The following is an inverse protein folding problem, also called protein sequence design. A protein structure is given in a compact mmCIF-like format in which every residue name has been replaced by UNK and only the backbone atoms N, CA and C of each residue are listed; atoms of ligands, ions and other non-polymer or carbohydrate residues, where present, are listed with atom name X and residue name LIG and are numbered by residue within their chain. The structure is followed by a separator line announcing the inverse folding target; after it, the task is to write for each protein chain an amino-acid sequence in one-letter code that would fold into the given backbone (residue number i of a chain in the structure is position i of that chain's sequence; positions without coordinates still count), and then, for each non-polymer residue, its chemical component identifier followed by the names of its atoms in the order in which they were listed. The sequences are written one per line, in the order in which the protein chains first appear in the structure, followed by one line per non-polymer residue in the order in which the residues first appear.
data_IF_637923446192
#
_entry.id   IF_637923446192
#
_cell.length_a   1.000
_cell.length_b   1.000
_cell.length_c   1.000
_cell.angle_alpha   90.00
_cell.angle_beta   90.00
_cell.angle_gamma   90.00
#
_symmetry.space_group_name_H-M   'P 1'
#
loop_
_entity.id
_entity.type
_entity.pdbx_description
1 polymer ?
#
# COMPACT_ATOMS: atom_id res chain seq x y z
N UNK A 1 -36.30 32.64 15.44
CA UNK A 1 -36.53 31.97 15.44
C UNK A 1 -35.66 31.13 15.19
N UNK A 2 -35.87 31.76 15.00
CA UNK A 2 -35.18 31.15 14.99
C UNK A 2 -34.35 30.30 14.79
N UNK A 3 -34.11 29.98 14.53
CA UNK A 3 -33.57 29.37 14.22
C UNK A 3 -32.66 29.48 14.09
N UNK A 4 -32.42 29.01 13.97
CA UNK A 4 -31.77 28.68 13.74
C UNK A 4 -30.49 28.44 13.65
N UNK A 5 -30.97 28.62 13.65
CA UNK A 5 -30.24 27.96 12.76
C UNK A 5 -29.27 26.88 13.16
N UNK A 6 -29.78 27.13 13.23
CA UNK A 6 -28.84 26.69 12.91
C UNK A 6 -28.26 25.67 12.48
N UNK A 7 -28.35 26.04 12.45
CA UNK A 7 -27.66 25.59 12.19
C UNK A 7 -26.77 24.64 11.89
N UNK A 8 -26.80 25.08 11.48
CA UNK A 8 -26.09 24.49 11.08
C UNK A 8 -25.42 24.18 11.11
N UNK A 9 -25.21 24.02 11.38
CA UNK A 9 -24.70 23.40 11.50
C UNK A 9 -23.76 22.56 10.90
N UNK A 10 -24.10 22.79 10.95
CA UNK A 10 -23.77 22.44 10.77
C UNK A 10 -22.76 21.88 10.48
N UNK A 11 -22.87 22.11 10.16
CA UNK A 11 -22.45 21.35 9.77
C UNK A 11 -21.78 21.02 9.44
N UNK A 12 -21.80 21.47 9.70
CA UNK A 12 -21.07 20.72 9.72
C UNK A 12 -19.91 20.06 9.84
N UNK A 13 -20.29 20.22 9.88
CA UNK A 13 -19.59 19.00 10.16
C UNK A 13 -19.13 18.58 9.49
N UNK A 14 -19.14 19.28 9.29
CA UNK A 14 -18.16 17.90 8.79
C UNK A 14 -17.28 17.51 8.60
N UNK A 15 -17.89 17.94 8.10
CA UNK A 15 -17.17 17.37 7.98
C UNK A 15 -16.79 16.73 8.21
N UNK A 16 -16.11 17.05 8.31
CA UNK A 16 -15.33 16.12 8.33
C UNK A 16 -14.70 15.19 8.12
N UNK A 17 -15.28 15.28 7.87
CA UNK A 17 -15.11 14.54 7.38
C UNK A 17 -14.20 14.19 6.75
N UNK A 18 -14.69 14.28 5.91
CA UNK A 18 -13.93 13.63 5.43
C UNK A 18 -13.15 13.14 5.82
N UNK A 19 -12.92 13.24 6.97
CA UNK A 19 -11.66 13.11 6.29
C UNK A 19 -11.06 12.37 5.71
N UNK A 20 -9.78 12.61 5.69
CA UNK A 20 -8.97 11.54 4.84
C UNK A 20 -8.35 10.56 5.70
N UNK A 21 -8.76 8.85 4.91
CA UNK A 21 -8.29 8.12 5.74
C UNK A 21 -7.33 7.57 5.13
N UNK A 22 -6.41 6.50 5.75
CA UNK A 22 -5.12 5.70 5.58
C UNK A 22 -5.89 4.74 4.87
N UNK A 23 -5.50 4.37 3.87
CA UNK A 23 -5.70 2.54 3.75
C UNK A 23 -5.27 1.49 4.53
N UNK A 24 -6.27 0.50 4.85
CA UNK A 24 -5.57 -0.36 5.77
C UNK A 24 -5.24 -1.27 5.10
N UNK A 25 -3.89 -2.61 5.67
CA UNK A 25 -3.47 -3.04 5.13
C UNK A 25 -4.29 -4.32 4.42
N UNK A 26 -5.29 -4.68 4.85
CA UNK A 26 -6.68 -5.43 4.60
C UNK A 26 -6.85 -5.16 3.37
N UNK A 27 -7.05 -3.47 2.74
CA UNK A 27 -7.29 -4.01 1.22
C UNK A 27 -6.30 -3.73 0.05
N UNK A 28 -4.76 -4.17 0.60
CA UNK A 28 -3.72 -4.65 0.14
C UNK A 28 -3.82 -6.57 -0.25
N UNK A 29 -4.45 -6.69 0.18
CA UNK A 29 -5.04 -8.48 0.19
C UNK A 29 -5.25 -8.54 -1.03
N UNK A 30 -4.60 -9.50 -1.64
CA UNK A 30 -4.88 -10.28 -2.95
C UNK A 30 -4.21 -10.38 -3.85
N UNK A 31 -4.51 -10.73 -4.85
CA UNK A 31 -3.05 -10.47 -5.89
C UNK A 31 -2.76 -9.42 -7.05
N UNK A 32 -2.03 -8.97 -7.23
CA UNK A 32 -0.98 -7.93 -8.01
C UNK A 32 -0.44 -7.90 -8.84
N UNK A 33 -0.67 -7.49 -10.00
CA UNK A 33 0.44 -7.21 -11.42
C UNK A 33 1.52 -5.96 -10.33
N UNK A 34 2.93 -6.45 -10.47
CA UNK A 34 4.28 -5.79 -10.29
C UNK A 34 4.87 -6.22 -11.60
N UNK A 35 5.25 -5.16 -12.74
CA UNK A 35 6.01 -5.31 -14.67
C UNK A 35 5.45 -7.02 -14.58
N UNK A 36 6.36 -8.27 -14.53
CA UNK A 36 6.20 -8.53 -15.47
C UNK A 36 5.55 -9.93 -14.10
N UNK A 37 5.60 -9.68 -12.54
CA UNK A 37 5.21 -10.55 -11.72
C UNK A 37 4.22 -10.57 -11.14
N UNK A 38 3.65 -11.66 -10.90
CA UNK A 38 1.84 -11.36 -10.00
C UNK A 38 2.44 -12.02 -8.80
N UNK A 39 1.92 -11.48 -7.68
CA UNK A 39 2.69 -10.97 -6.32
C UNK A 39 1.15 -11.41 -5.62
N UNK A 40 1.21 -12.10 -4.73
CA UNK A 40 0.30 -12.48 -3.64
C UNK A 40 0.30 -12.05 -2.19
N UNK A 41 -0.54 -11.14 -2.31
CA UNK A 41 -0.12 -10.56 -0.49
C UNK A 41 -1.55 -11.09 0.05
N UNK A 42 -0.97 -11.80 1.40
CA UNK A 42 -1.86 -12.19 2.52
C UNK A 42 -1.84 -11.41 3.63
N UNK A 43 -2.86 -12.01 4.49
CA UNK A 43 -2.95 -11.57 5.93
C UNK A 43 -1.94 -12.83 6.84
N UNK A 44 -0.94 -12.11 7.70
CA UNK A 44 0.09 -12.90 8.45
C UNK A 44 0.50 -12.48 9.95
N UNK A 45 0.74 -12.93 10.20
CA UNK A 45 1.31 -12.56 12.28
C UNK A 45 0.07 -11.32 12.41
N UNK A 46 -0.72 -10.92 12.96
CA UNK A 46 -1.50 -10.22 13.34
C UNK A 46 -2.23 -9.23 12.04
N UNK A 47 -2.05 -7.70 12.56
CA UNK A 47 -2.72 -6.87 11.60
C UNK A 47 -1.17 -7.06 10.45
N UNK A 48 -0.53 -7.36 10.07
CA UNK A 48 0.09 -7.58 9.02
C UNK A 48 0.00 -8.11 7.68
N UNK A 49 0.48 -8.31 6.58
CA UNK A 49 0.56 -8.65 5.82
C UNK A 49 1.84 -9.17 5.18
N UNK A 50 1.82 -10.28 4.47
CA UNK A 50 3.35 -10.95 3.75
C UNK A 50 2.80 -10.92 2.18
N UNK A 51 3.82 -11.23 1.10
CA UNK A 51 3.60 -11.17 0.15
C UNK A 51 4.49 -11.91 -0.36
N UNK A 52 4.20 -12.68 -1.63
CA UNK A 52 5.05 -13.59 -2.66
C UNK A 52 4.88 -13.82 -3.95
N UNK A 53 6.03 -14.19 -4.36
CA UNK A 53 5.54 -13.90 -5.79
C UNK A 53 5.03 -15.14 -6.56
N UNK A 54 3.66 -15.35 -7.00
CA UNK A 54 3.26 -16.49 -7.17
C UNK A 54 3.20 -16.83 -8.82
N UNK A 55 3.72 -16.06 -9.54
CA UNK A 55 3.86 -16.09 -10.97
C UNK A 55 4.91 -15.24 -11.60
N UNK A 56 5.72 -15.53 -13.06
CA UNK A 56 6.50 -14.57 -13.17
C UNK A 56 7.76 -15.57 -13.90
N UNK A 57 8.50 -14.60 -14.75
CA UNK A 57 9.62 -14.98 -15.49
C UNK A 57 11.06 -15.66 -14.18
N UNK A 58 10.79 -14.93 -13.25
CA UNK A 58 11.97 -15.94 -12.30
C UNK A 58 11.44 -15.78 -10.52
N UNK A 59 12.13 -16.49 -9.50
CA UNK A 59 12.30 -16.05 -8.27
C UNK A 59 10.93 -15.99 -7.82
N UNK A 60 10.15 -17.38 -8.35
CA UNK A 60 8.78 -17.60 -8.03
C UNK A 60 9.07 -17.98 -6.62
N UNK A 61 8.28 -17.81 -5.32
CA UNK A 61 7.77 -18.49 -4.43
C UNK A 61 8.79 -17.65 -3.63
N UNK A 62 9.41 -16.24 -4.01
CA UNK A 62 10.61 -15.33 -3.44
C UNK A 62 9.22 -14.51 -2.43
N UNK A 63 9.87 -14.22 -0.88
CA UNK A 63 8.96 -13.22 -0.31
C UNK A 63 9.15 -12.29 -1.00
N UNK A 64 8.54 -11.01 -0.91
CA UNK A 64 8.39 -9.55 -1.74
C UNK A 64 8.91 -8.30 -0.27
N UNK A 65 7.38 -8.67 0.84
CA UNK A 65 7.62 -7.78 1.97
C UNK A 65 8.96 -8.27 2.83
N UNK A 66 10.12 -7.39 3.13
CA UNK A 66 11.33 -7.60 3.70
C UNK A 66 11.26 -7.60 5.12
N UNK A 67 9.81 -6.57 5.23
CA UNK A 67 9.76 -6.40 6.59
C UNK A 67 8.75 -5.97 6.76
N UNK A 68 7.74 -5.81 8.29
CA UNK A 68 6.39 -5.30 8.55
C UNK A 68 6.16 -3.81 7.80
N UNK A 69 5.01 -3.86 7.66
CA UNK A 69 4.72 -2.24 6.84
C UNK A 69 4.17 -1.47 7.70
N UNK A 70 4.41 -0.10 7.90
CA UNK A 70 4.05 0.21 9.27
C UNK A 70 3.57 1.74 8.61
N UNK A 71 2.55 2.46 9.61
CA UNK A 71 1.55 3.62 8.75
C UNK A 71 2.69 4.65 9.45
N UNK A 72 2.43 5.88 9.03
CA UNK A 72 2.77 7.22 8.57
C UNK A 72 2.28 7.80 7.90
N UNK A 73 1.85 8.94 8.83
CA UNK A 73 1.05 9.77 7.71
C UNK A 73 0.07 9.67 6.59
N UNK A 74 -0.52 8.92 7.09
CA UNK A 74 -1.29 8.29 5.88
C UNK A 74 -1.29 7.25 4.69
N UNK A 75 0.25 7.24 5.05
CA UNK A 75 0.97 5.52 3.72
C UNK A 75 1.62 4.93 4.85
N UNK A 76 2.01 3.67 3.91
CA UNK A 76 2.53 2.64 4.54
C UNK A 76 4.10 2.90 4.64
N UNK A 77 5.27 2.08 4.53
CA UNK A 77 6.34 1.82 4.99
C UNK A 77 7.09 0.38 5.28
N UNK A 78 7.87 0.29 4.45
CA UNK A 78 8.94 -0.94 4.64
C UNK A 78 9.62 -0.98 3.59
N UNK A 79 10.17 -2.65 3.88
CA UNK A 79 11.31 -3.02 2.89
C UNK A 79 10.87 -3.64 1.97
N UNK A 80 10.83 -3.59 0.06
CA UNK A 80 10.29 -4.55 -0.64
C UNK A 80 11.45 -5.45 -0.94
N UNK A 81 11.64 -6.40 -1.85
CA UNK A 81 12.94 -7.19 -2.73
C UNK A 81 12.56 -7.17 -3.90
N UNK A 82 13.11 -6.56 -4.42
CA UNK A 82 13.09 -6.45 -6.21
C UNK A 82 12.62 -7.85 -6.80
N UNK A 83 11.97 -8.60 -6.90
CA UNK A 83 11.90 -9.76 -7.92
C UNK A 83 12.70 -10.05 -8.86
N UNK A 84 13.28 -8.96 -9.73
CA UNK A 84 14.25 -8.42 -10.25
C UNK A 84 15.73 -9.20 -9.75
N UNK A 85 16.15 -8.15 -9.19
CA UNK A 85 17.40 -8.33 -8.58
C UNK A 85 17.92 -8.37 -7.44
N UNK A 86 16.87 -8.71 -6.50
CA UNK A 86 17.22 -9.34 -5.24
C UNK A 86 17.49 -8.39 -4.03
N UNK A 87 17.39 -6.86 -4.67
CA UNK A 87 17.43 -5.54 -4.14
C UNK A 87 17.00 -5.55 -2.72
N UNK A 88 17.13 -4.92 -1.89
CA UNK A 88 16.06 -4.56 -0.88
C UNK A 88 15.93 -2.84 -0.92
N UNK A 89 14.69 -2.62 -0.93
CA UNK A 89 14.30 -1.16 -1.47
C UNK A 89 13.68 -0.49 -0.10
N UNK A 90 13.96 0.43 0.46
CA UNK A 90 12.89 1.52 1.70
C UNK A 90 11.86 1.73 0.97
N UNK A 91 10.69 1.63 1.16
CA UNK A 91 9.62 1.55 0.06
C UNK A 91 8.30 2.30 1.17
N UNK A 92 7.86 3.36 0.62
CA UNK A 92 6.77 3.94 0.92
C UNK A 92 5.55 3.23 -0.19
N UNK A 93 4.28 3.19 0.22
CA UNK A 93 3.20 2.54 -0.55
C UNK A 93 2.28 3.86 -0.31
N UNK A 94 1.47 3.87 -1.70
CA UNK A 94 0.49 4.53 -1.11
C UNK A 94 -0.56 4.35 -2.18
N UNK A 95 -1.98 3.90 -1.63
CA UNK A 95 -3.04 3.61 -2.17
C UNK A 95 -3.54 4.89 -2.78
N UNK A 96 -3.45 4.36 -4.83
CA UNK A 96 -4.17 5.28 -5.35
C UNK A 96 -5.92 5.03 -5.60
N UNK A 97 -6.27 4.19 -5.73
CA UNK A 97 -7.58 3.48 -5.55
C UNK A 97 -7.76 1.89 -5.12
N UNK A 98 -9.04 1.79 -4.85
CA UNK A 98 -8.79 -0.03 -4.41
C UNK A 98 -7.96 -0.86 -5.91
N UNK A 99 -7.80 -0.39 -6.52
CA UNK A 99 -6.54 -1.60 -7.78
C UNK A 99 -5.68 -1.08 -7.72
N UNK A 100 -5.39 0.09 -7.45
CA UNK A 100 -3.51 0.57 -7.65
C UNK A 100 -3.18 0.88 -6.47
N UNK A 101 -1.76 0.19 -5.99
CA UNK A 101 -1.10 1.02 -4.99
C UNK A 101 0.22 1.29 -5.78
N UNK A 102 0.88 2.57 -5.36
CA UNK A 102 2.22 3.30 -5.83
C UNK A 102 2.96 2.85 -4.55
N UNK A 103 4.18 2.51 -5.97
CA UNK A 103 5.75 2.15 -4.70
C UNK A 103 6.72 2.93 -4.94
N UNK A 104 7.11 3.80 -4.27
CA UNK A 104 8.64 4.29 -4.16
C UNK A 104 9.56 3.99 -3.16
N UNK A 105 10.87 3.39 -4.26
CA UNK A 105 11.94 3.04 -2.77
C UNK A 105 13.33 3.47 -3.40
N UNK A 106 13.87 3.32 -2.71
CA UNK A 106 15.40 3.62 -2.63
C UNK A 106 16.35 2.24 -1.77
N UNK A 107 17.02 1.68 -2.65
CA UNK A 107 18.22 1.30 -1.94
C UNK A 107 19.30 1.55 -0.39
N UNK A 108 19.84 0.94 -0.09
CA UNK A 108 20.73 1.80 0.97
C UNK A 108 22.19 2.94 -0.15
N UNK A 109 21.84 1.93 -0.99
CA UNK A 109 22.94 3.04 -1.85
C UNK A 109 22.14 3.73 -2.62
N UNK A 110 21.04 4.41 -2.34
CA UNK A 110 20.37 5.55 -3.29
C UNK A 110 20.50 5.25 -4.48
N UNK A 111 20.10 4.34 -5.12
CA UNK A 111 19.43 3.59 -6.29
C UNK A 111 17.63 3.88 -6.21
N UNK A 112 17.26 4.47 -6.34
CA UNK A 112 15.35 4.66 -6.81
C UNK A 112 14.95 4.38 -7.84
N UNK A 113 13.45 3.55 -7.32
CA UNK A 113 12.75 3.12 -8.23
C UNK A 113 10.94 3.49 -7.74
N UNK A 114 10.28 3.65 -8.97
CA UNK A 114 9.23 3.53 -8.97
C UNK A 114 8.13 2.86 -9.16
N UNK A 115 7.50 2.51 -8.91
CA UNK A 115 6.27 1.35 -9.65
C UNK A 115 4.95 1.41 -8.86
N UNK A 116 4.02 0.43 -9.47
CA UNK A 116 2.52 -0.19 -8.87
C UNK A 116 2.44 -1.08 -9.19
N UNK A 117 1.60 -1.20 -8.35
CA UNK A 117 0.86 -2.47 -7.99
C UNK A 117 -0.66 -2.53 -8.50
N UNK A 118 -0.58 -3.43 -9.59
CA UNK A 118 -2.24 -3.35 -10.14
C UNK A 118 -2.91 -4.85 -9.81
N UNK A 119 -3.69 -4.41 -9.42
CA UNK A 119 -4.91 -5.54 -9.04
C UNK A 119 -4.90 -6.62 -10.20
N UNK A 120 -5.23 -7.82 -9.93
CA UNK A 120 -5.64 -8.57 -11.25
C UNK A 120 -6.75 -9.55 -11.10
N UNK A 121 -7.67 -9.17 -11.88
CA UNK A 121 -9.25 -9.69 -11.99
C UNK A 121 -9.17 -10.85 -12.06
#
# INVERSE_FOLDING_TARGET
MRNRAAVLIAGLAFSIGGSAFAATLQELVGKWRWQDFTIEVRECQGDNVCAKIVAGPKNVGMDVFASKLLAKGGEWFGQITNPDTKEVYNTRFQQKDKDRWRLDGCTAAKVCLSGEFVRVK
#
